data_IF_642733852272
#
_entry.id   IF_642733852272
#
_cell.length_a   1.000
_cell.length_b   1.000
_cell.length_c   1.000
_cell.angle_alpha   90.00
_cell.angle_beta   90.00
_cell.angle_gamma   90.00
#
_symmetry.space_group_name_H-M   'P 1'
#
loop_
_entity.id
_entity.type
_entity.pdbx_description
1 polymer ?
#
# COMPACT_ATOMS: atom_id res chain seq x y z
N UNK A 1 -17.94 13.35 30.63
CA UNK A 1 -17.47 14.20 29.34
C UNK A 1 -16.67 12.50 28.86
N UNK A 2 -16.92 12.11 28.01
CA UNK A 2 -16.43 11.03 26.86
C UNK A 2 -15.90 11.39 25.94
N UNK A 3 -14.30 11.51 25.55
CA UNK A 3 -14.16 12.30 24.41
C UNK A 3 -14.40 10.78 23.75
N UNK A 4 -15.20 10.63 22.65
CA UNK A 4 -15.42 10.02 21.41
C UNK A 4 -14.41 10.66 20.80
N UNK A 5 -13.60 9.25 20.74
CA UNK A 5 -12.06 9.25 19.86
C UNK A 5 -12.68 8.84 18.04
N UNK A 6 -13.46 9.48 17.76
CA UNK A 6 -14.32 9.73 16.42
C UNK A 6 -13.07 9.96 15.33
N UNK A 7 -13.28 9.07 14.79
CA UNK A 7 -11.92 8.77 13.33
C UNK A 7 -10.81 9.75 13.14
N UNK A 8 -9.84 8.14 13.60
CA UNK A 8 -8.25 8.68 13.60
C UNK A 8 -8.06 8.14 12.81
N UNK A 9 -8.29 7.82 11.42
CA UNK A 9 -8.10 7.41 10.22
C UNK A 9 -6.96 8.62 9.48
N UNK A 10 -6.05 8.31 8.85
CA UNK A 10 -5.46 9.82 8.02
C UNK A 10 -5.37 9.26 6.76
N UNK A 11 -7.38 10.19 6.36
CA UNK A 11 -7.92 9.98 5.15
C UNK A 11 -6.71 10.59 3.91
N UNK A 12 -5.67 11.31 3.65
CA UNK A 12 -4.98 11.46 3.02
C UNK A 12 -4.12 10.65 2.77
N UNK A 13 -2.87 9.84 3.49
CA UNK A 13 -2.58 8.59 3.53
C UNK A 13 -2.69 6.98 2.97
N UNK A 14 -4.65 7.47 3.52
CA UNK A 14 -5.45 6.39 3.11
C UNK A 14 -5.33 6.08 1.52
N UNK A 15 -5.96 7.44 1.13
CA UNK A 15 -6.30 8.23 -0.39
C UNK A 15 -5.11 7.91 -1.29
N UNK A 16 -3.93 8.49 -0.67
CA UNK A 16 -2.58 8.45 -1.15
C UNK A 16 -2.27 6.50 -1.29
N UNK A 17 -2.53 6.00 -0.32
CA UNK A 17 -2.54 4.56 -0.93
C UNK A 17 -3.18 3.69 -1.78
N UNK A 18 -4.29 3.96 -1.75
CA UNK A 18 -5.16 3.93 -3.09
C UNK A 18 -4.96 4.19 -4.52
N UNK A 19 -4.49 5.22 -4.01
CA UNK A 19 -3.83 5.57 -5.94
C UNK A 19 -2.77 5.27 -6.14
N UNK A 20 -1.80 5.13 -5.16
CA UNK A 20 -0.52 4.29 -5.53
C UNK A 20 -0.76 2.40 -6.24
N UNK A 21 -1.84 1.83 -4.91
CA UNK A 21 -2.16 0.63 -5.72
C UNK A 21 -2.96 0.77 -7.13
N UNK A 22 -3.06 1.71 -6.88
CA UNK A 22 -3.76 2.25 -8.55
C UNK A 22 -3.09 2.36 -9.73
N UNK A 23 -2.21 3.07 -9.40
CA UNK A 23 -0.26 3.20 -10.17
C UNK A 23 -0.11 1.55 -10.80
N UNK A 24 -0.07 0.77 -9.39
CA UNK A 24 0.97 -0.53 -9.26
C UNK A 24 0.29 -1.43 -10.40
N UNK A 25 -1.03 -1.05 -9.93
CA UNK A 25 -2.28 -2.08 -11.23
C UNK A 25 -1.93 -1.53 -12.31
N UNK A 26 -2.45 -0.90 -12.67
CA UNK A 26 -1.87 0.26 -13.84
C UNK A 26 -0.51 0.02 -14.83
N UNK A 27 0.26 0.09 -14.12
CA UNK A 27 1.53 -0.16 -14.72
C UNK A 27 2.00 -1.24 -14.45
N UNK A 28 1.76 -2.88 -13.78
CA UNK A 28 1.54 -3.71 -14.09
C UNK A 28 0.59 -4.41 -15.16
N UNK A 29 -0.57 -4.36 -15.50
CA UNK A 29 -1.23 -4.66 -16.80
C UNK A 29 -1.41 -3.92 -17.99
N UNK A 30 -1.06 -2.66 -17.87
CA UNK A 30 -0.45 -1.67 -19.01
C UNK A 30 -0.56 -2.74 -20.47
N UNK A 31 -1.56 -2.57 -21.32
CA UNK A 31 -0.72 -3.26 -22.39
C UNK A 31 0.31 -2.72 -23.94
N UNK A 32 0.25 -1.61 -23.36
CA UNK A 32 1.64 -0.67 -24.23
C UNK A 32 2.83 -1.24 -23.89
N UNK A 33 2.94 -1.39 -22.07
CA UNK A 33 3.87 -2.03 -21.47
C UNK A 33 4.13 -3.45 -21.95
N UNK A 34 3.46 -4.59 -21.91
CA UNK A 34 3.58 -5.41 -22.56
C UNK A 34 3.85 -5.28 -24.23
N UNK A 35 3.80 -4.51 -24.42
CA UNK A 35 4.02 -4.71 -26.23
C UNK A 35 5.57 -4.04 -26.03
N UNK A 36 5.81 -2.94 -25.32
CA UNK A 36 7.47 -2.83 -24.55
C UNK A 36 7.43 -1.74 -25.38
N UNK A 37 6.35 -0.98 -25.42
CA UNK A 37 6.08 0.44 -25.35
C UNK A 37 6.41 0.97 -24.36
N UNK A 38 7.04 2.69 -24.32
CA UNK A 38 7.41 3.13 -23.04
C UNK A 38 6.39 3.67 -22.39
N UNK A 39 5.42 3.23 -20.75
CA UNK A 39 4.59 3.92 -20.05
C UNK A 39 5.56 4.67 -19.29
N UNK A 40 4.47 5.68 -18.41
CA UNK A 40 4.83 6.53 -17.05
C UNK A 40 5.17 5.12 -15.84
N UNK A 41 6.55 5.08 -15.27
CA UNK A 41 6.68 4.82 -14.11
C UNK A 41 4.94 4.79 -13.25
N UNK A 42 5.12 4.06 -12.02
CA UNK A 42 4.43 4.13 -10.97
C UNK A 42 4.32 4.97 -10.20
N UNK A 43 5.97 5.79 -10.01
CA UNK A 43 5.96 7.30 -9.14
C UNK A 43 5.37 8.24 -10.46
N UNK A 44 5.27 7.93 -11.33
CA UNK A 44 5.34 8.92 -12.39
C UNK A 44 3.85 9.03 -12.56
N UNK A 45 2.59 7.67 -12.37
CA UNK A 45 1.66 7.93 -12.21
C UNK A 45 0.47 8.54 -11.13
N UNK A 46 1.48 8.32 -10.20
CA UNK A 46 1.04 8.40 -8.60
C UNK A 46 1.56 9.89 -8.76
N UNK A 47 2.24 10.14 -9.15
CA UNK A 47 2.68 12.23 -8.81
C UNK A 47 1.75 13.08 -10.02
N UNK A 48 1.44 12.11 -11.32
CA UNK A 48 -0.04 13.10 -12.14
C UNK A 48 -1.16 12.98 -11.07
N UNK A 49 -1.62 11.75 -10.43
CA UNK A 49 -2.75 12.25 -9.35
C UNK A 49 -2.95 12.89 -8.28
N UNK A 50 -1.41 12.76 -7.55
CA UNK A 50 -1.80 13.66 -5.94
C UNK A 50 -0.61 14.47 -7.01
N UNK A 51 -1.03 16.03 -6.02
CA UNK A 51 -0.21 17.09 -6.06
C UNK A 51 1.34 17.21 -6.29
N UNK A 52 2.17 17.72 -6.81
CA UNK A 52 3.54 17.75 -6.77
C UNK A 52 4.20 18.22 -5.46
N UNK A 53 3.35 19.02 -4.68
CA UNK A 53 3.62 19.36 -3.63
C UNK A 53 4.03 18.44 -2.39
N UNK A 54 3.07 17.66 -2.48
CA UNK A 54 2.54 16.55 -1.20
C UNK A 54 2.86 14.72 -1.38
N UNK A 55 2.70 14.87 -3.00
CA UNK A 55 3.18 13.52 -3.37
C UNK A 55 3.91 13.24 -3.14
N UNK A 56 5.51 14.07 -3.45
CA UNK A 56 7.00 12.83 -2.50
C UNK A 56 6.97 12.25 -1.30
N UNK A 57 6.15 13.24 -0.32
CA UNK A 57 6.19 13.29 1.12
C UNK A 57 5.36 11.74 1.34
N UNK A 58 4.40 11.58 0.81
CA UNK A 58 3.39 10.17 0.63
C UNK A 58 3.92 9.17 0.33
N UNK A 59 4.53 9.23 -1.37
CA UNK A 59 4.82 8.19 -1.64
C UNK A 59 6.23 7.48 -0.37
N UNK A 60 7.11 8.63 0.06
CA UNK A 60 8.30 8.49 1.17
C UNK A 60 7.27 7.93 1.92
N UNK A 61 6.04 8.00 2.59
CA UNK A 61 5.50 7.47 3.47
C UNK A 61 4.92 6.01 3.65
N UNK A 62 4.74 5.89 1.95
CA UNK A 62 3.81 5.04 1.57
C UNK A 62 5.08 3.58 1.43
N UNK A 63 6.31 4.27 0.90
CA UNK A 63 7.59 3.21 0.87
C UNK A 63 7.98 2.61 2.03
N UNK A 64 7.86 4.08 3.69
CA UNK A 64 8.22 3.33 5.00
C UNK A 64 7.13 2.20 5.09
N UNK A 65 6.42 2.35 4.85
CA UNK A 65 5.09 1.27 5.11
C UNK A 65 5.21 -0.02 4.70
N UNK A 66 5.51 -0.14 3.40
CA UNK A 66 5.63 -0.71 2.68
C UNK A 66 7.36 -1.64 3.26
N UNK A 67 8.04 -0.64 3.45
CA UNK A 67 9.15 -1.21 3.87
C UNK A 67 9.48 -2.36 5.51
N UNK A 68 8.30 -1.28 6.28
CA UNK A 68 8.09 -2.04 7.65
C UNK A 68 7.27 -3.73 7.22
N UNK A 69 6.08 -3.65 6.48
CA UNK A 69 5.95 -4.59 5.89
C UNK A 69 6.35 -5.68 5.62
N UNK A 70 7.34 -5.53 4.94
CA UNK A 70 8.56 -6.72 4.37
C UNK A 70 9.34 -7.18 5.44
N UNK A 71 9.32 -6.15 6.63
CA UNK A 71 10.02 -6.86 8.16
C UNK A 71 9.45 -8.22 8.34
N UNK A 72 7.99 -7.88 8.58
CA UNK A 72 7.20 -8.86 9.00
C UNK A 72 7.52 -10.74 8.85
N UNK A 73 8.00 -11.36 9.99
CA UNK A 73 8.68 -12.50 10.01
C UNK A 73 7.47 -13.19 9.28
N UNK A 74 8.18 -14.22 8.04
CA UNK A 74 7.40 -15.62 8.06
C UNK A 74 7.59 -16.35 8.82
N UNK A 75 6.38 -16.85 9.95
CA UNK A 75 6.66 -17.62 10.83
C UNK A 75 6.62 -19.04 10.26
N UNK A 76 7.06 -19.72 8.77
CA UNK A 76 6.84 -20.82 8.31
C UNK A 76 5.68 -21.33 8.10
N UNK A 77 5.54 -22.53 7.41
CA UNK A 77 4.48 -23.25 7.10
C UNK A 77 3.23 -23.04 5.86
N UNK A 78 2.18 -23.21 6.42
CA UNK A 78 1.15 -22.99 5.62
C UNK A 78 1.21 -21.39 5.54
N UNK A 79 0.48 -20.46 3.91
CA UNK A 79 0.68 -19.28 3.49
C UNK A 79 -0.28 -18.41 4.47
N UNK A 80 -1.50 -19.52 5.18
CA UNK A 80 -2.03 -18.52 6.05
C UNK A 80 -1.58 -17.92 7.64
N UNK A 81 -0.30 -18.42 8.08
CA UNK A 81 0.60 -18.06 8.58
C UNK A 81 1.03 -16.98 8.82
N UNK A 82 2.01 -16.78 7.57
CA UNK A 82 1.89 -15.67 7.07
C UNK A 82 0.88 -14.43 6.85
N UNK A 83 -0.23 -15.06 6.10
CA UNK A 83 -1.37 -14.24 6.50
C UNK A 83 -2.08 -13.31 7.43
N UNK A 84 -1.47 -14.39 8.46
CA UNK A 84 -2.13 -13.76 9.65
C UNK A 84 -1.18 -13.00 10.74
N UNK A 85 0.64 -13.11 10.42
CA UNK A 85 1.24 -12.22 10.93
C UNK A 85 1.20 -10.75 10.38
N UNK A 86 1.07 -10.57 8.68
CA UNK A 86 0.52 -9.59 7.81
C UNK A 86 -0.52 -8.95 8.49
N UNK A 87 -1.72 -9.61 8.41
CA UNK A 87 -2.91 -8.78 9.18
C UNK A 87 -2.87 -8.75 10.82
N UNK A 88 -2.01 -9.21 11.73
CA UNK A 88 -1.46 -8.36 12.99
C UNK A 88 -0.89 -7.16 12.94
N UNK A 89 0.37 -7.26 11.99
CA UNK A 89 1.28 -6.00 11.84
C UNK A 89 0.31 -4.97 11.01
N UNK A 90 -0.75 -5.20 9.91
CA UNK A 90 -1.81 -4.08 9.83
C UNK A 90 -2.70 -3.26 11.06
N UNK A 91 -2.79 -4.36 11.78
CA UNK A 91 -3.54 -4.05 12.61
C UNK A 91 -3.26 -2.81 13.45
N UNK A 92 -1.43 -2.66 13.54
CA UNK A 92 -0.75 -1.70 14.36
C UNK A 92 -0.73 -0.49 13.59
N UNK A 93 -1.62 -0.12 12.16
CA UNK A 93 -2.19 0.92 11.66
C UNK A 93 -3.66 1.19 11.55
N UNK A 94 -4.06 1.65 13.05
CA UNK A 94 -5.28 2.18 12.85
C UNK A 94 -5.42 3.39 12.28
N UNK A 95 -4.52 4.24 12.33
CA UNK A 95 -4.40 5.47 11.29
C UNK A 95 -4.91 5.28 9.75
N UNK A 96 -4.76 4.02 9.14
CA UNK A 96 -4.98 3.54 8.23
C UNK A 96 -6.38 3.04 7.65
N UNK A 97 -6.95 3.22 6.73
CA UNK A 97 -8.02 2.60 6.34
C UNK A 97 -7.64 1.24 6.46
N UNK A 98 -7.91 0.40 6.74
CA UNK A 98 -7.95 -1.81 6.87
C UNK A 98 -8.18 -1.78 5.22
N UNK A 99 -9.01 -1.59 4.54
CA UNK A 99 -8.92 -1.92 3.23
C UNK A 99 -7.92 -1.58 2.39
N UNK A 100 -6.93 -0.54 2.36
CA UNK A 100 -6.67 0.27 2.13
C UNK A 100 -4.43 -0.78 2.46
N UNK A 101 -4.88 -0.79 3.50
CA UNK A 101 -4.05 -1.93 4.40
C UNK A 101 -3.77 -3.27 3.74
N UNK A 102 -5.03 -3.46 3.30
CA UNK A 102 -5.22 -5.12 2.75
C UNK A 102 -4.71 -5.20 1.61
N UNK A 103 -4.53 -4.22 0.60
CA UNK A 103 -3.63 -4.37 -0.32
C UNK A 103 -1.97 -4.46 -0.47
N UNK A 104 -1.81 -4.21 0.52
CA UNK A 104 0.23 -3.94 1.19
C UNK A 104 -0.10 -6.07 1.51
N UNK A 105 -0.42 -5.93 2.52
CA UNK A 105 -0.98 -7.72 2.92
C UNK A 105 -0.66 -8.58 1.55
N UNK A 106 -1.98 -8.69 0.67
CA UNK A 106 -2.29 -9.44 -0.32
C UNK A 106 -1.22 -9.24 -1.41
N UNK A 107 -0.37 -8.34 -1.60
CA UNK A 107 0.58 -8.38 -2.49
C UNK A 107 2.03 -8.88 -1.99
N UNK A 108 1.71 -8.51 -0.74
CA UNK A 108 3.38 -9.29 0.47
C UNK A 108 2.86 -10.99 0.31
N UNK A 109 1.92 -11.06 0.72
CA UNK A 109 1.01 -12.90 0.15
C UNK A 109 1.56 -13.57 -0.93
N UNK A 110 1.32 -12.64 -2.44
CA UNK A 110 1.33 -12.82 -3.50
C UNK A 110 2.98 -13.15 -3.98
N UNK A 111 3.84 -12.40 -3.67
CA UNK A 111 5.45 -11.95 -3.99
C UNK A 111 5.99 -12.92 -2.83
N UNK A 112 5.20 -14.35 -2.17
CA UNK A 112 5.41 -14.74 -1.43
C UNK A 112 5.01 -16.30 -1.82
N UNK A 113 4.68 -16.67 -2.88
CA UNK A 113 4.31 -17.69 -3.07
C UNK A 113 4.68 -18.00 -4.32
#
# INVERSE_FOLDING_TARGET
MVVMMEDVVDQELSAALRVHYKACYDYRWDAARRRGEPVPSVAGRFLAEVSAERGPALLASIAALIGEARRVPDPGGPLGAYGDALSRWAATHPEIDPREMHWITTTLMTEHR
#
